data_IF_272456942756
#
_entry.id   IF_272456942756
#
_cell.length_a   1.000
_cell.length_b   1.000
_cell.length_c   1.000
_cell.angle_alpha   90.00
_cell.angle_beta   90.00
_cell.angle_gamma   90.00
#
_symmetry.space_group_name_H-M   'P 1'
#
loop_
_entity.id
_entity.type
_entity.pdbx_description
1 polymer ?
#
# COMPACT_ATOMS: atom_id res chain seq x y z
N UNK A 1 -36.44 -38.42 17.90
CA UNK A 1 -35.96 -37.55 16.83
C UNK A 1 -36.14 -36.41 16.51
N UNK A 2 -35.56 -35.83 18.12
CA UNK A 2 -35.77 -33.96 17.97
C UNK A 2 -33.77 -33.93 18.50
N UNK A 3 -33.50 -34.85 19.38
CA UNK A 3 -31.47 -34.30 19.54
C UNK A 3 -31.05 -34.62 18.05
N UNK A 4 -31.33 -35.80 17.15
CA UNK A 4 -30.45 -35.80 16.17
C UNK A 4 -29.96 -34.50 15.43
N UNK A 5 -31.54 -33.74 15.25
CA UNK A 5 -31.03 -32.54 14.48
C UNK A 5 -30.34 -30.67 14.46
N UNK A 6 -30.26 -31.37 15.97
CA UNK A 6 -28.89 -30.23 16.54
C UNK A 6 -27.90 -30.08 16.78
N UNK A 7 -27.25 -31.44 16.29
CA UNK A 7 -26.09 -32.04 16.43
C UNK A 7 -25.31 -31.31 14.61
N UNK A 8 -26.64 -31.91 13.98
CA UNK A 8 -26.05 -31.79 12.60
C UNK A 8 -26.27 -30.12 12.13
N UNK A 9 -27.06 -29.23 13.00
CA UNK A 9 -26.93 -27.66 13.31
C UNK A 9 -26.06 -27.19 13.77
N UNK A 10 -25.46 -28.17 14.74
CA UNK A 10 -24.38 -27.31 15.51
C UNK A 10 -22.99 -27.41 14.56
N UNK A 11 -23.22 -28.74 13.81
CA UNK A 11 -21.78 -28.85 13.09
C UNK A 11 -21.76 -28.09 11.57
N UNK A 12 -22.62 -27.16 11.31
CA UNK A 12 -22.98 -26.43 10.22
C UNK A 12 -22.27 -24.90 10.29
N UNK A 13 -21.76 -24.89 11.94
CA UNK A 13 -21.71 -23.22 11.80
C UNK A 13 -20.26 -23.11 12.92
N UNK A 14 -20.00 -24.27 13.24
CA UNK A 14 -18.20 -24.12 13.31
C UNK A 14 -17.41 -24.04 12.01
N UNK A 15 -17.50 -23.74 10.79
CA UNK A 15 -16.43 -23.22 9.44
C UNK A 15 -16.79 -22.00 9.23
N UNK A 16 -17.28 -21.16 9.73
CA UNK A 16 -16.77 -19.51 9.91
C UNK A 16 -15.21 -19.27 10.71
N UNK A 17 -14.93 -19.89 11.05
CA UNK A 17 -13.14 -19.70 11.05
C UNK A 17 -13.07 -19.10 9.99
N UNK A 18 -12.69 -17.52 10.16
CA UNK A 18 -12.59 -16.99 9.45
C UNK A 18 -11.23 -16.96 8.93
N UNK A 19 -10.76 -18.05 8.16
CA UNK A 19 -9.76 -17.80 7.36
C UNK A 19 -9.67 -17.14 5.76
N UNK A 20 -8.91 -16.26 6.72
CA UNK A 20 -8.27 -15.05 5.90
C UNK A 20 -7.70 -16.09 4.87
N UNK A 21 -7.76 -16.41 3.47
CA UNK A 21 -6.99 -16.68 2.74
C UNK A 21 -6.54 -15.68 2.13
N UNK A 22 -4.92 -16.31 2.05
CA UNK A 22 -4.27 -15.82 1.18
C UNK A 22 -4.31 -14.74 -0.29
N UNK A 23 -4.87 -13.71 -0.40
CA UNK A 23 -5.08 -12.60 -2.03
C UNK A 23 -4.45 -12.28 -2.21
N UNK A 24 -4.55 -11.93 -3.36
CA UNK A 24 -3.62 -11.12 -4.84
C UNK A 24 -3.79 -9.67 -4.52
N UNK A 25 -2.50 -9.08 -4.28
CA UNK A 25 -2.76 -7.73 -4.47
C UNK A 25 -1.76 -7.01 -4.79
N UNK A 26 -1.86 -5.48 -4.96
CA UNK A 26 -0.89 -4.41 -5.67
C UNK A 26 -0.62 -3.49 -4.66
N UNK A 27 0.99 -4.05 -4.16
CA UNK A 27 1.59 -2.89 -3.52
C UNK A 27 2.15 -1.50 -4.51
N UNK A 28 1.85 -0.51 -4.13
CA UNK A 28 2.45 0.50 -4.68
C UNK A 28 3.26 1.76 -3.97
N UNK A 29 4.72 1.95 -4.84
CA UNK A 29 5.17 2.70 -4.25
C UNK A 29 5.22 3.79 -4.73
N UNK A 30 4.92 5.83 -4.27
CA UNK A 30 5.13 6.63 -4.38
C UNK A 30 6.31 7.50 -3.86
N UNK A 31 7.17 7.49 -4.73
CA UNK A 31 7.97 8.20 -4.93
C UNK A 31 8.48 10.06 -5.35
N UNK A 32 8.09 10.70 -4.42
CA UNK A 32 8.44 12.27 -5.30
C UNK A 32 9.61 12.54 -5.54
N UNK A 33 10.22 13.22 -6.13
CA UNK A 33 11.23 13.00 -6.40
C UNK A 33 11.27 14.64 -6.73
N UNK A 34 12.31 15.62 -6.55
CA UNK A 34 12.76 17.22 -6.81
C UNK A 34 13.75 17.14 -7.76
N UNK A 35 14.07 16.80 -8.79
CA UNK A 35 15.42 17.29 -9.84
C UNK A 35 15.84 18.11 -9.97
N UNK A 36 17.20 18.71 -9.68
CA UNK A 36 17.72 19.97 -9.57
C UNK A 36 18.53 19.59 -10.94
N UNK A 37 19.55 20.81 -11.45
CA UNK A 37 20.49 20.44 -12.39
C UNK A 37 21.45 19.36 -12.46
N UNK A 38 21.98 19.08 -11.46
CA UNK A 38 23.32 17.68 -10.96
C UNK A 38 22.53 17.37 -9.73
N UNK A 39 21.39 17.53 -9.23
CA UNK A 39 21.14 16.83 -7.69
C UNK A 39 19.60 16.41 -7.47
N UNK A 40 19.29 15.62 -7.12
CA UNK A 40 18.45 14.47 -7.29
C UNK A 40 17.81 14.83 -5.37
N UNK A 41 16.65 15.18 -5.17
CA UNK A 41 16.34 15.37 -3.67
C UNK A 41 15.04 14.16 -3.89
N UNK A 42 15.15 12.92 -3.30
CA UNK A 42 13.94 12.03 -3.22
C UNK A 42 13.12 12.73 -2.38
N UNK A 43 11.80 12.39 -2.12
CA UNK A 43 11.41 11.79 -0.61
C UNK A 43 11.71 10.33 -0.01
N UNK A 44 11.26 10.04 0.92
CA UNK A 44 10.87 8.44 1.23
C UNK A 44 9.76 8.19 0.61
N UNK A 45 9.88 6.56 0.40
CA UNK A 45 8.67 6.15 -0.41
C UNK A 45 7.05 5.94 0.45
N UNK A 46 6.41 6.41 0.01
CA UNK A 46 4.95 6.41 0.44
C UNK A 46 4.36 5.12 -0.24
N UNK A 47 3.91 3.81 1.06
CA UNK A 47 3.61 2.81 0.74
C UNK A 47 1.86 2.33 0.71
N UNK A 48 1.20 2.06 -0.34
CA UNK A 48 -0.03 1.82 -0.37
C UNK A 48 -0.09 0.30 -0.78
N UNK A 49 -1.31 -0.28 -0.59
CA UNK A 49 -1.86 -1.52 -0.96
C UNK A 49 -3.47 -1.84 -1.33
N UNK A 50 -3.63 -2.54 -2.39
CA UNK A 50 -5.32 -2.69 -2.68
C UNK A 50 -5.25 -3.93 -3.43
N UNK A 51 -6.47 -5.13 -2.47
CA UNK A 51 -7.02 -6.15 -3.42
C UNK A 51 -6.68 -6.46 -5.23
N UNK A 52 -5.92 -6.91 -5.88
CA UNK A 52 -5.81 -6.71 -6.88
C UNK A 52 -7.48 -6.71 -7.68
N UNK A 53 -8.29 -7.63 -7.17
CA UNK A 53 -10.07 -7.68 -7.72
C UNK A 53 -10.77 -6.37 -7.53
N UNK A 54 -10.25 -5.37 -6.74
CA UNK A 54 -10.51 -4.05 -6.49
C UNK A 54 -10.47 -2.96 -7.65
N UNK A 55 -9.09 -3.47 -8.63
CA UNK A 55 -8.62 -2.85 -9.54
C UNK A 55 -9.42 -2.82 -10.88
N UNK A 56 -10.54 -3.50 -10.63
CA UNK A 56 -11.30 -3.72 -12.28
C UNK A 56 -12.50 -2.31 -12.49
N UNK A 57 -12.44 -1.37 -11.36
CA UNK A 57 -13.26 -0.38 -11.65
C UNK A 57 -12.72 1.19 -11.83
N UNK A 58 -11.55 1.05 -12.73
CA UNK A 58 -11.21 2.82 -12.47
C UNK A 58 -10.69 3.76 -11.82
N UNK A 59 -11.64 3.24 -10.31
CA UNK A 59 -11.30 4.12 -9.30
C UNK A 59 -10.81 3.15 -7.92
N UNK A 60 -9.69 2.29 -8.11
CA UNK A 60 -9.44 1.52 -7.09
C UNK A 60 -8.93 2.14 -5.99
N UNK A 61 -8.64 3.54 -6.39
CA UNK A 61 -7.58 4.33 -5.28
C UNK A 61 -8.70 4.62 -3.73
N UNK A 62 -10.34 4.85 -3.94
CA UNK A 62 -10.66 4.20 -3.02
C UNK A 62 -10.30 3.14 -1.79
N UNK A 63 -10.12 1.90 -2.50
CA UNK A 63 -9.94 0.73 -1.82
C UNK A 63 -8.40 0.55 -1.46
N UNK A 64 -7.49 1.36 -2.15
CA UNK A 64 -6.06 1.76 -1.71
C UNK A 64 -6.09 2.01 -0.15
N UNK A 65 -5.25 1.20 0.49
CA UNK A 65 -4.82 2.02 2.00
C UNK A 65 -3.64 1.77 2.24
N UNK A 66 -3.22 2.57 3.45
CA UNK A 66 -1.65 2.75 3.34
C UNK A 66 -1.29 1.54 4.19
N UNK A 67 0.21 1.08 3.68
CA UNK A 67 0.65 -0.39 4.33
C UNK A 67 1.53 0.34 5.07
N UNK A 68 1.60 -0.64 6.11
CA UNK A 68 2.81 -0.19 6.95
C UNK A 68 3.17 -2.44 7.46
N UNK A 69 4.20 -2.31 7.01
CA UNK A 69 5.21 -3.81 6.84
C UNK A 69 5.80 -3.47 8.74
N UNK A 70 6.01 -2.93 9.22
CA UNK A 70 6.45 -2.71 10.40
C UNK A 70 5.24 -2.53 11.55
N UNK A 71 5.43 -3.71 12.50
CA UNK A 71 5.07 -3.73 13.44
C UNK A 71 5.37 -2.80 14.86
N UNK A 72 6.51 -2.11 15.05
CA UNK A 72 7.27 -1.53 15.79
C UNK A 72 6.51 -0.06 16.10
N UNK A 73 6.96 -0.08 14.71
CA UNK A 73 6.23 1.88 14.16
C UNK A 73 4.54 1.93 14.59
N UNK A 74 4.24 0.92 14.53
CA UNK A 74 2.44 1.14 14.76
C UNK A 74 1.98 1.48 16.46
N UNK A 75 3.13 1.16 17.08
CA UNK A 75 2.65 1.74 18.64
C UNK A 75 2.84 3.19 18.64
N UNK A 76 3.72 3.92 17.90
CA UNK A 76 3.71 5.27 17.93
C UNK A 76 2.77 6.36 17.09
N UNK A 77 1.91 5.15 16.24
CA UNK A 77 0.91 6.13 15.58
C UNK A 77 -0.56 6.21 16.37
N UNK A 78 -0.47 5.35 17.57
CA UNK A 78 -1.49 5.51 18.70
C UNK A 78 -1.43 6.58 19.80
N UNK A 79 -0.16 7.09 19.67
CA UNK A 79 0.26 7.94 20.75
C UNK A 79 -0.60 9.71 20.18
N UNK A 80 -1.38 9.96 21.19
CA UNK A 80 -2.21 11.33 21.03
C UNK A 80 -1.10 12.11 20.70
N UNK A 81 0.33 12.35 21.20
CA UNK A 81 0.70 13.33 21.50
C UNK A 81 1.75 13.53 20.21
N UNK A 82 2.14 12.19 19.41
CA UNK A 82 2.64 12.40 17.65
C UNK A 82 2.38 12.66 16.92
N UNK A 83 1.90 14.03 16.83
CA UNK A 83 0.96 14.76 15.75
C UNK A 83 1.38 14.98 14.45
N UNK A 84 2.44 14.59 14.44
CA UNK A 84 2.95 14.92 12.23
C UNK A 84 3.22 14.03 11.77
N UNK A 85 3.39 12.54 11.73
CA UNK A 85 4.23 11.49 11.12
C UNK A 85 3.22 10.93 9.88
N UNK A 86 3.69 10.76 8.49
CA UNK A 86 2.89 10.48 7.14
C UNK A 86 3.10 9.47 7.61
N UNK A 87 1.10 8.46 7.47
CA UNK A 87 1.49 7.37 6.90
C UNK A 87 1.60 6.92 6.14
N UNK A 88 2.58 5.49 6.29
CA UNK A 88 3.02 4.41 5.10
C UNK A 88 4.16 4.92 4.82
N UNK A 89 5.02 5.71 5.02
CA UNK A 89 6.46 6.55 4.88
C UNK A 89 7.36 5.42 4.60
N UNK A 90 8.51 5.19 4.07
CA UNK A 90 9.23 4.14 4.42
C UNK A 90 10.98 5.10 4.05
N UNK A 91 11.66 5.85 4.55
CA UNK A 91 12.62 6.17 4.38
C UNK A 91 13.79 5.28 3.93
N UNK A 92 14.22 5.80 2.78
CA UNK A 92 14.96 4.91 2.03
C UNK A 92 16.11 3.61 2.67
N UNK A 93 16.56 4.66 4.07
CA UNK A 93 17.75 4.26 4.55
C UNK A 93 16.97 3.12 5.43
N UNK A 94 15.76 3.01 5.82
CA UNK A 94 14.87 1.65 6.46
C UNK A 94 14.81 0.65 5.98
N UNK A 95 15.25 0.47 4.24
CA UNK A 95 14.96 -0.49 3.90
C UNK A 95 16.05 -1.67 3.72
N UNK A 96 16.70 -1.59 5.36
CA UNK A 96 17.51 -2.27 5.40
C UNK A 96 17.53 -3.90 5.81
N UNK A 97 18.23 -4.37 5.92
CA UNK A 97 17.98 -5.94 6.27
C UNK A 97 17.43 -6.63 7.41
N UNK A 98 17.25 -5.08 8.78
CA UNK A 98 16.54 -5.42 9.72
C UNK A 98 14.99 -5.54 9.77
N UNK A 99 14.26 -4.83 8.17
CA UNK A 99 12.88 -5.24 8.15
C UNK A 99 12.74 -5.82 6.49
N UNK A 100 12.85 -7.42 6.50
CA UNK A 100 12.79 -8.21 5.42
C UNK A 100 11.83 -8.16 4.56
N UNK A 101 10.80 -7.67 5.55
CA UNK A 101 9.27 -7.47 4.17
C UNK A 101 9.51 -6.50 3.81
N UNK A 102 9.85 -5.14 3.95
CA UNK A 102 9.99 -3.95 3.40
C UNK A 102 11.23 -3.98 2.47
N UNK A 103 12.06 -4.78 2.85
CA UNK A 103 13.28 -4.87 2.08
C UNK A 103 12.96 -5.83 0.30
N UNK A 104 12.02 -6.57 0.82
CA UNK A 104 11.61 -7.69 -0.27
C UNK A 104 10.56 -6.87 -1.32
N UNK A 105 9.98 -6.28 -0.49
CA UNK A 105 9.10 -5.10 -1.79
C UNK A 105 9.78 -4.21 -2.21
N UNK A 106 10.68 -3.52 -1.87
CA UNK A 106 11.48 -2.81 -2.47
C UNK A 106 12.30 -3.22 -3.32
N UNK A 107 12.91 -4.54 -2.79
CA UNK A 107 13.97 -4.98 -4.25
C UNK A 107 12.98 -5.93 -5.74
N UNK A 108 11.67 -6.03 -5.20
CA UNK A 108 10.97 -6.64 -6.29
C UNK A 108 10.16 -5.07 -7.18
N UNK A 109 9.92 -4.72 -6.61
CA UNK A 109 9.05 -3.24 -7.45
C UNK A 109 9.43 -2.96 -8.73
N UNK A 110 9.08 -2.62 -9.76
CA UNK A 110 8.70 -2.24 -10.84
C UNK A 110 8.32 -0.97 -11.14
N UNK A 111 8.97 -0.44 -12.03
CA UNK A 111 8.41 1.35 -12.26
C UNK A 111 7.62 1.24 -12.99
N UNK A 112 6.08 1.54 -12.95
CA UNK A 112 5.16 1.50 -13.79
C UNK A 112 5.26 3.10 -14.39
N UNK A 113 5.60 3.79 -13.53
CA UNK A 113 4.87 5.29 -14.24
C UNK A 113 5.82 6.03 -14.26
N UNK A 114 6.17 6.95 -14.39
CA UNK A 114 6.71 8.47 -14.34
C UNK A 114 5.95 9.31 -14.63
N UNK A 115 5.15 10.38 -13.89
CA UNK A 115 4.70 12.01 -13.85
C UNK A 115 5.42 12.81 -13.33
N UNK A 116 5.23 14.05 -14.32
CA UNK A 116 5.99 15.32 -14.17
C UNK A 116 5.00 16.18 -13.32
N UNK A 117 4.76 16.37 -11.95
CA UNK A 117 3.83 17.38 -11.48
C UNK A 117 3.76 18.54 -11.44
N UNK A 118 5.00 19.25 -11.67
CA UNK A 118 5.74 20.73 -11.41
C UNK A 118 7.07 21.23 -12.24
N UNK A 119 6.72 21.63 -13.44
CA UNK A 119 8.32 22.25 -13.84
C UNK A 119 8.35 23.58 -13.11
N UNK A 120 9.53 24.02 -12.37
CA UNK A 120 9.93 24.92 -11.89
C UNK A 120 10.35 26.40 -13.14
N UNK A 121 10.31 27.34 -12.93
CA UNK A 121 11.29 28.11 -13.79
C UNK A 121 12.79 28.31 -13.55
N UNK A 122 13.24 27.76 -12.59
CA UNK A 122 14.82 27.33 -12.92
C UNK A 122 14.65 26.43 -13.88
N UNK A 123 15.95 26.44 -15.08
CA UNK A 123 16.21 25.43 -15.79
C UNK A 123 16.79 24.20 -15.38
N UNK A 124 15.87 22.99 -16.16
CA UNK A 124 16.33 21.90 -15.92
C UNK A 124 15.89 20.98 -14.66
N UNK A 125 14.61 21.92 -13.26
CA UNK A 125 14.13 21.51 -13.03
C UNK A 125 13.18 21.23 -12.73
N UNK A 126 12.56 20.20 -12.27
CA UNK A 126 11.40 19.20 -12.06
C UNK A 126 10.93 18.81 -10.60
N UNK A 127 9.63 18.33 -10.46
CA UNK A 127 9.23 17.78 -10.03
C UNK A 127 8.44 16.51 -9.91
N UNK A 128 8.96 15.25 -9.77
CA UNK A 128 8.75 14.03 -10.88
C UNK A 128 7.88 12.80 -9.67
N UNK A 129 6.90 12.64 -9.89
CA UNK A 129 6.50 11.51 -9.20
C UNK A 129 6.97 10.17 -9.88
N UNK A 130 7.58 9.40 -9.10
CA UNK A 130 7.84 7.60 -9.89
C UNK A 130 6.97 6.98 -9.17
N UNK A 131 6.31 6.13 -9.67
CA UNK A 131 5.47 5.27 -9.26
C UNK A 131 6.09 3.55 -9.33
N UNK A 132 6.04 2.83 -8.63
CA UNK A 132 6.38 1.62 -8.70
C UNK A 132 5.20 0.62 -8.19
N UNK A 133 4.99 -0.61 -8.46
CA UNK A 133 4.62 -1.59 -8.30
C UNK A 133 5.08 -2.53 -7.97
N UNK A 134 4.58 -3.47 -6.80
CA UNK A 134 4.78 -5.23 -6.50
C UNK A 134 3.70 -5.58 -6.40
N UNK A 135 3.57 -6.35 -7.03
CA UNK A 135 1.90 -7.75 -6.85
C UNK A 135 2.99 -8.70 -5.90
N UNK A 136 1.69 -9.41 -4.94
CA UNK A 136 1.99 -10.09 -4.23
C UNK A 136 0.76 -10.94 -4.02
N UNK A 137 0.78 -12.12 -3.52
CA UNK A 137 -0.12 -12.51 -2.75
C UNK A 137 0.48 -12.82 -1.48
N UNK A 138 -0.55 -12.64 0.23
CA UNK A 138 -0.22 -12.51 0.94
C UNK A 138 -1.73 -12.80 2.17
N UNK A 139 -1.61 -12.49 3.06
CA UNK A 139 -2.85 -12.90 4.08
C UNK A 139 -2.59 -11.03 4.61
N UNK A 140 -3.20 -10.30 4.33
CA UNK A 140 -3.37 -9.06 5.05
C UNK A 140 -4.53 -8.91 6.48
N UNK A 141 -4.34 -7.98 7.12
CA UNK A 141 -5.25 -7.59 8.09
C UNK A 141 -5.17 -5.73 8.24
N UNK A 142 -6.18 -5.25 8.24
CA UNK A 142 -6.64 -4.38 8.74
C UNK A 142 -7.17 -3.71 9.44
N UNK A 143 -6.60 -2.19 9.85
CA UNK A 143 -6.67 -2.10 11.39
C UNK A 143 -6.47 -0.44 11.37
N UNK A 144 -7.53 0.11 12.42
CA UNK A 144 -7.70 1.45 12.19
C UNK A 144 -6.42 1.85 13.39
N UNK A 145 -5.92 3.08 13.09
CA UNK A 145 -5.22 3.85 13.79
C UNK A 145 -4.97 5.56 13.92
N UNK A 146 -5.24 5.88 14.90
CA UNK A 146 -5.04 7.42 15.57
C UNK A 146 -6.32 7.58 16.24
N UNK A 147 -6.24 8.80 16.12
CA UNK A 147 -7.99 9.66 16.15
C UNK A 147 -8.94 9.68 15.57
N UNK A 148 -9.02 10.03 14.03
CA UNK A 148 -9.29 10.06 12.69
C UNK A 148 -9.60 8.19 12.52
N UNK A 149 -9.40 7.29 12.88
CA UNK A 149 -9.59 5.81 12.82
C UNK A 149 -9.14 5.80 11.50
N UNK A 150 -8.20 6.37 10.66
CA UNK A 150 -7.29 5.92 9.78
C UNK A 150 -7.36 3.90 9.14
N UNK A 151 -7.62 3.91 8.10
CA UNK A 151 -7.79 2.77 8.17
C UNK A 151 -6.16 2.51 7.29
N UNK A 152 -5.47 0.96 8.38
CA UNK A 152 -4.29 0.94 7.24
C UNK A 152 -4.35 -0.67 7.13
N UNK A 153 -3.05 -1.13 6.30
CA UNK A 153 -3.26 -2.65 6.04
C UNK A 153 -2.11 -2.99 6.51
N UNK A 154 -2.11 -4.48 7.24
CA UNK A 154 -0.42 -4.66 7.41
C UNK A 154 -0.60 -6.31 7.03
N UNK A 155 0.60 -6.68 6.70
CA UNK A 155 1.12 -8.04 6.01
C UNK A 155 0.99 -9.02 6.95
N UNK A 156 0.38 -9.96 7.27
CA UNK A 156 0.21 -11.44 7.93
C UNK A 156 1.74 -12.56 7.70
N UNK A 157 2.77 -12.81 8.26
CA UNK A 157 3.76 -13.58 8.09
C UNK A 157 4.42 -12.86 6.77
N UNK A 158 4.72 -13.69 6.19
CA UNK A 158 5.64 -13.93 4.69
C UNK A 158 4.94 -13.42 3.65
N UNK A 159 5.24 -12.32 2.70
CA UNK A 159 4.36 -12.45 1.18
C UNK A 159 5.17 -12.91 0.31
N UNK A 160 4.55 -13.89 -0.48
CA UNK A 160 5.17 -14.37 -1.79
C UNK A 160 5.16 -13.46 -2.96
N UNK A 161 6.06 -12.93 -3.77
CA UNK A 161 6.01 -12.32 -4.83
C UNK A 161 5.25 -12.91 -5.93
N UNK A 162 4.07 -12.37 -6.33
CA UNK A 162 3.59 -12.72 -7.62
C UNK A 162 4.31 -12.61 -9.48
N UNK A 163 5.19 -13.41 -8.91
CA UNK A 163 6.13 -13.14 -10.45
C UNK A 163 5.15 -13.16 -11.48
N UNK A 164 4.09 -14.22 -11.44
CA UNK A 164 3.27 -14.37 -12.84
C UNK A 164 2.65 -13.64 -13.62
N UNK A 165 1.77 -12.82 -12.19
CA UNK A 165 1.53 -11.12 -12.62
C UNK A 165 2.29 -9.87 -13.89
N UNK A 166 3.34 -10.21 -13.92
CA UNK A 166 4.01 -9.74 -15.42
C UNK A 166 3.83 -10.20 -16.63
N UNK A 167 3.91 -12.03 -16.49
CA UNK A 167 3.70 -12.65 -17.79
C UNK A 167 2.59 -12.68 -18.26
N UNK A 168 1.19 -12.69 -17.40
CA UNK A 168 0.21 -12.67 -18.08
C UNK A 168 -0.02 -12.10 -18.93
N UNK A 169 -1.11 -12.36 -19.68
CA UNK A 169 -1.30 -11.56 -20.83
C UNK A 169 -2.67 -10.32 -20.03
N UNK A 170 -2.47 -9.28 -20.82
CA UNK A 170 -3.18 -8.23 -19.98
C UNK A 170 -4.68 -8.42 -20.01
N UNK A 171 -5.09 -8.18 -19.08
CA UNK A 171 -6.57 -8.58 -18.71
C UNK A 171 -6.88 -7.09 -18.60
N UNK A 172 -7.96 -6.55 -18.54
CA UNK A 172 -8.76 -5.43 -18.23
C UNK A 172 -8.23 -4.69 -17.00
N UNK A 173 -8.60 -5.43 -15.58
CA UNK A 173 -8.08 -4.97 -14.27
C UNK A 173 -6.66 -4.54 -14.21
N UNK A 174 -5.64 -5.69 -14.99
CA UNK A 174 -4.09 -5.22 -14.77
C UNK A 174 -4.03 -4.07 -15.57
N UNK A 175 -4.64 -4.01 -16.83
CA UNK A 175 -4.74 -2.44 -17.66
C UNK A 175 -4.83 -1.41 -16.63
N UNK A 176 -5.76 -1.63 -16.21
CA UNK A 176 -6.58 -0.20 -15.02
C UNK A 176 -5.95 -0.26 -14.20
N UNK A 177 -5.39 -1.08 -13.25
CA UNK A 177 -4.00 -0.68 -12.04
C UNK A 177 -3.02 -0.15 -12.26
N UNK A 178 -1.90 -0.98 -13.75
CA UNK A 178 -0.66 -0.24 -14.09
C UNK A 178 -1.07 1.33 -15.31
N UNK A 179 -1.67 1.49 -15.57
CA UNK A 179 -2.38 2.72 -16.67
C UNK A 179 -3.18 4.08 -15.89
N UNK A 180 -3.69 3.53 -14.54
CA UNK A 180 -4.36 4.48 -13.88
C UNK A 180 -3.53 5.63 -14.07
N UNK A 181 -4.21 6.62 -13.55
CA UNK A 181 -3.62 7.86 -13.40
C UNK A 181 -3.82 9.02 -12.00
N UNK A 182 -2.49 8.46 -11.37
CA UNK A 182 -2.37 8.83 -9.93
C UNK A 182 -1.46 10.34 -9.66
N UNK A 183 -2.36 11.13 -10.96
CA UNK A 183 -1.49 13.03 -11.29
C UNK A 183 -2.52 13.82 -10.05
N UNK A 184 -3.38 13.38 -9.30
CA UNK A 184 -4.14 13.85 -8.57
C UNK A 184 -4.30 13.00 -7.10
N UNK A 185 -3.68 11.29 -6.75
CA UNK A 185 -3.60 10.62 -5.88
C UNK A 185 -3.23 11.13 -4.76
N UNK A 186 -3.94 11.16 -3.24
CA UNK A 186 -3.05 12.05 -2.26
C UNK A 186 -2.70 11.09 -1.66
N UNK A 187 -1.26 10.72 -1.61
CA UNK A 187 -0.55 9.47 -0.70
C UNK A 187 0.27 9.61 0.11
N UNK A 188 0.04 11.21 0.44
CA UNK A 188 0.80 12.11 1.69
C UNK A 188 -0.31 11.71 2.76
N UNK A 189 -0.63 11.08 3.15
CA UNK A 189 -1.77 10.57 4.43
C UNK A 189 -0.97 11.11 5.65
N UNK A 190 -1.45 12.30 6.70
CA UNK A 190 -1.15 12.52 8.06
C UNK A 190 -1.93 12.25 8.95
N UNK A 191 -1.52 11.68 10.25
CA UNK A 191 -2.80 11.57 11.14
C UNK A 191 -3.91 12.94 11.73
N UNK A 192 -3.09 14.25 11.21
CA UNK A 192 -3.77 15.12 11.69
C UNK A 192 -4.03 15.89 11.00
N UNK A 193 -5.38 17.26 11.22
CA UNK A 193 -5.92 17.73 10.33
C UNK A 193 -5.44 18.51 9.80
N UNK A 194 -5.25 18.10 8.37
CA UNK A 194 -4.64 19.08 7.46
C UNK A 194 -4.67 20.99 8.32
N UNK A 195 -3.86 21.36 8.79
CA UNK A 195 -3.79 22.89 8.36
C UNK A 195 -3.69 23.57 7.64
N UNK A 196 -5.09 24.15 7.12
CA UNK A 196 -5.24 24.95 6.31
C UNK A 196 -4.14 26.09 6.54
N UNK A 197 -3.30 25.78 5.26
CA UNK A 197 -2.12 27.03 5.17
C UNK A 197 -2.29 26.89 3.72
#
# INVERSE_FOLDING_TARGET
MKQLLLITYLSLFTSIATGQTEEHYLVFFFNRVYQTHNSQHGTADHVWIVPFDSCGNNNFEKDMKPLFVDSFHLYCLNDPDIDNESIGEFPIAKYSKEDPIAWRLYKNRKMIQTKTIKKYTRPKSKDVLKIFCVPIIAKCNTRKIGFYKTSIVTIEGEPVIWTDFWKEQNNETKRSALRHDFSNFDFLVTLSKKSNL
#
